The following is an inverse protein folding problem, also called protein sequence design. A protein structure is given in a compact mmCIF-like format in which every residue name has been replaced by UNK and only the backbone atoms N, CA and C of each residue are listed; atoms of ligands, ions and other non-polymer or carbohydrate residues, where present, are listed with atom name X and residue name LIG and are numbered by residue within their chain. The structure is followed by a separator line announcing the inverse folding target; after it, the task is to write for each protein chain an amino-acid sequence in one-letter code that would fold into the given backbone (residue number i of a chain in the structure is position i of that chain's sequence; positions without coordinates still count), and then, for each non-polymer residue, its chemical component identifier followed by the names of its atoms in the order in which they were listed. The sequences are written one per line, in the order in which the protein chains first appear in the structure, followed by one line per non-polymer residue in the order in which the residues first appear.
data_IF_797817841771
#
_entry.id   IF_797817841771
#
_cell.length_a   1.000
_cell.length_b   1.000
_cell.length_c   1.000
_cell.angle_alpha   90.00
_cell.angle_beta   90.00
_cell.angle_gamma   90.00
#
_symmetry.space_group_name_H-M   'P 1'
#
loop_
_entity.id
_entity.type
_entity.pdbx_description
1 polymer ?
#
# COMPACT_ATOMS: atom_id res chain seq x y z
N UNK A 1 11.69 11.61 -19.29
CA UNK A 1 12.51 11.05 -19.92
C UNK A 1 13.96 11.45 -19.38
N UNK A 2 14.22 12.90 -19.73
CA UNK A 2 15.89 12.72 -19.90
C UNK A 2 16.32 13.42 -17.89
N UNK A 3 15.22 13.65 -17.15
CA UNK A 3 15.22 13.89 -15.26
C UNK A 3 15.98 12.46 -15.13
N UNK A 4 14.85 11.59 -15.76
CA UNK A 4 15.02 9.93 -15.62
C UNK A 4 16.27 9.15 -15.39
N UNK A 5 16.94 9.80 -16.99
CA UNK A 5 18.06 9.32 -17.10
C UNK A 5 19.27 9.55 -16.85
N UNK A 6 19.27 10.81 -16.64
CA UNK A 6 20.40 11.84 -15.65
C UNK A 6 20.49 11.21 -14.52
N UNK A 7 18.91 10.55 -13.55
CA UNK A 7 18.86 10.56 -12.23
C UNK A 7 20.09 9.04 -12.22
N UNK A 8 19.29 8.03 -13.30
CA UNK A 8 20.47 6.76 -13.07
C UNK A 8 21.55 6.37 -13.89
N UNK A 9 21.88 7.47 -14.69
CA UNK A 9 23.61 7.90 -14.98
C UNK A 9 23.42 6.94 -16.28
N UNK A 10 22.18 6.40 -17.26
CA UNK A 10 22.10 5.65 -18.15
C UNK A 10 21.79 6.94 -19.32
N UNK A 11 21.50 6.46 -20.72
CA UNK A 11 21.00 7.54 -21.93
C UNK A 11 19.92 7.75 -21.61
N UNK A 12 19.12 9.11 -22.46
CA UNK A 12 17.40 8.68 -22.92
C UNK A 12 17.76 7.54 -24.08
N UNK A 13 18.31 6.70 -24.86
CA UNK A 13 18.03 6.44 -25.66
C UNK A 13 18.28 4.76 -25.25
N UNK A 14 19.29 4.84 -24.05
CA UNK A 14 19.08 3.81 -23.36
C UNK A 14 17.49 2.79 -22.51
N UNK A 15 17.33 4.54 -21.90
CA UNK A 15 16.14 4.33 -21.01
C UNK A 15 14.53 3.95 -22.47
N UNK A 16 14.83 4.65 -23.34
CA UNK A 16 13.63 4.41 -24.54
C UNK A 16 13.69 2.99 -25.17
N UNK A 17 15.17 2.40 -25.76
CA UNK A 17 15.06 0.82 -26.07
C UNK A 17 14.63 0.18 -25.02
N UNK A 18 14.40 0.33 -23.44
CA UNK A 18 13.98 -0.58 -22.40
C UNK A 18 12.52 -0.14 -22.12
N UNK A 19 11.98 0.37 -22.75
CA UNK A 19 10.99 0.95 -22.37
C UNK A 19 9.90 1.54 -23.88
N UNK A 20 9.59 0.33 -24.85
CA UNK A 20 8.67 0.54 -25.99
C UNK A 20 8.10 1.43 -26.30
N UNK A 21 6.94 1.27 -25.25
CA UNK A 21 5.81 2.74 -25.06
C UNK A 21 6.26 3.42 -25.12
N UNK A 22 7.77 4.09 -24.81
CA UNK A 22 8.22 5.80 -24.92
C UNK A 22 8.15 6.22 -26.17
N UNK A 23 8.68 5.34 -27.24
CA UNK A 23 8.59 5.82 -28.60
C UNK A 23 7.54 6.54 -29.35
N UNK A 24 7.77 7.53 -29.54
CA UNK A 24 6.79 8.76 -29.56
C UNK A 24 6.08 9.49 -28.76
N UNK A 25 6.42 9.53 -27.38
CA UNK A 25 5.89 10.56 -26.70
C UNK A 25 7.06 10.83 -25.53
N UNK A 26 7.60 12.10 -25.17
CA UNK A 26 8.43 12.21 -24.49
C UNK A 26 7.51 12.51 -23.08
N UNK A 27 6.84 12.15 -22.36
CA UNK A 27 5.92 12.41 -21.22
C UNK A 27 5.79 11.29 -20.78
N UNK A 28 5.79 10.79 -19.55
CA UNK A 28 6.17 9.58 -18.49
C UNK A 28 4.33 9.60 -18.31
N UNK A 29 3.75 8.81 -17.89
CA UNK A 29 2.86 9.13 -17.21
C UNK A 29 3.21 9.03 -15.49
N UNK A 30 2.53 9.88 -14.88
CA UNK A 30 2.78 10.02 -13.74
C UNK A 30 2.22 8.37 -12.64
N UNK A 31 2.95 7.47 -12.19
CA UNK A 31 2.69 6.57 -11.86
C UNK A 31 2.75 4.93 -13.04
N UNK A 32 3.37 5.13 -14.07
CA UNK A 32 4.08 4.34 -14.89
C UNK A 32 4.98 4.08 -14.43
N UNK A 33 5.01 2.59 -14.80
CA UNK A 33 6.65 1.38 -14.45
C UNK A 33 7.28 1.94 -15.31
N UNK A 34 8.69 2.14 -15.42
CA UNK A 34 9.98 1.86 -16.23
C UNK A 34 10.81 0.63 -15.75
N UNK A 35 11.05 0.34 -17.13
CA UNK A 35 12.51 -0.51 -16.87
C UNK A 35 13.90 0.49 -17.22
N UNK A 36 14.21 0.03 -15.97
CA UNK A 36 15.72 1.22 -16.42
C UNK A 36 16.41 0.48 -16.46
N UNK A 37 17.31 0.46 -17.60
CA UNK A 37 18.58 -0.67 -17.68
C UNK A 37 19.69 -0.14 -16.95
N UNK A 38 20.52 -1.52 -16.68
CA UNK A 38 22.11 -0.79 -16.37
C UNK A 38 23.00 -0.05 -16.77
N UNK A 39 23.23 1.27 -16.30
CA UNK A 39 24.11 1.76 -16.57
C UNK A 39 25.50 1.24 -17.70
N UNK A 40 25.42 1.24 -18.46
CA UNK A 40 26.95 1.13 -19.52
C UNK A 40 28.06 2.22 -18.81
N UNK A 41 28.51 1.50 -18.47
CA UNK A 41 30.12 2.08 -17.35
C UNK A 41 30.66 2.89 -19.07
N UNK A 42 30.75 4.49 -18.42
CA UNK A 42 31.48 5.04 -19.34
C UNK A 42 33.14 4.53 -19.26
N UNK A 43 33.66 4.20 -20.95
CA UNK A 43 35.03 3.82 -21.07
C UNK A 43 36.27 4.36 -19.80
N UNK A 44 36.43 3.56 -18.81
CA UNK A 44 37.61 4.03 -18.59
C UNK A 44 38.88 3.57 -19.30
N UNK A 45 39.97 3.90 -19.76
CA UNK A 45 41.10 3.91 -20.10
C UNK A 45 41.39 2.19 -20.09
N UNK A 46 41.92 1.52 -20.87
CA UNK A 46 42.12 0.72 -21.15
C UNK A 46 43.46 0.35 -19.67
N UNK A 47 43.03 -0.63 -18.77
CA UNK A 47 44.75 -1.24 -18.15
C UNK A 47 44.16 -2.77 -18.24
N UNK A 48 45.09 -3.64 -19.38
CA UNK A 48 44.65 -5.55 -19.22
C UNK A 48 44.30 -5.56 -17.96
N UNK A 49 43.33 -6.11 -17.86
CA UNK A 49 43.15 -7.04 -16.60
C UNK A 49 42.28 -8.50 -17.63
N UNK A 50 42.77 -9.87 -17.07
CA UNK A 50 41.83 -10.82 -18.27
C UNK A 50 40.71 -10.58 -18.27
N UNK A 51 39.92 -10.33 -19.57
CA UNK A 51 38.20 -10.24 -19.72
C UNK A 51 37.95 -11.81 -18.97
N UNK A 52 37.43 -11.70 -18.08
CA UNK A 52 36.36 -12.77 -18.10
C UNK A 52 35.40 -13.14 -19.04
N UNK A 53 34.91 -13.98 -19.73
CA UNK A 53 33.95 -14.14 -20.91
C UNK A 53 32.71 -14.06 -20.11
N UNK A 54 31.97 -12.98 -20.81
CA UNK A 54 30.52 -12.80 -20.48
C UNK A 54 30.47 -14.16 -20.93
N UNK A 55 29.31 -14.10 -19.03
CA UNK A 55 28.33 -15.07 -19.23
C UNK A 55 27.29 -15.07 -20.56
N UNK A 56 27.22 -16.94 -20.69
CA UNK A 56 26.63 -17.22 -21.84
C UNK A 56 24.91 -17.31 -21.55
N UNK A 57 24.46 -16.91 -22.56
CA UNK A 57 22.42 -16.87 -22.39
C UNK A 57 22.09 -17.98 -21.57
N UNK A 58 22.87 -19.45 -21.55
CA UNK A 58 22.60 -20.16 -21.05
C UNK A 58 22.32 -20.30 -19.06
N UNK A 59 23.87 -19.05 -19.47
CA UNK A 59 24.48 -18.83 -17.59
C UNK A 59 23.12 -17.97 -16.84
N UNK A 60 23.17 -16.80 -18.07
CA UNK A 60 22.03 -15.72 -17.63
C UNK A 60 20.90 -15.79 -17.66
N UNK A 61 20.31 -17.00 -18.44
CA UNK A 61 18.52 -17.76 -18.39
C UNK A 61 18.84 -19.12 -17.81
N UNK A 62 20.28 -19.76 -16.89
CA UNK A 62 19.34 -21.09 -16.24
C UNK A 62 19.41 -20.16 -14.77
N UNK A 63 17.79 -20.94 -15.07
CA UNK A 63 16.64 -20.92 -13.94
C UNK A 63 17.94 -21.22 -12.65
N UNK A 64 18.34 -20.23 -12.55
CA UNK A 64 19.01 -21.11 -10.45
C UNK A 64 17.79 -21.63 -9.73
N UNK A 65 17.49 -22.92 -10.26
CA UNK A 65 16.86 -23.55 -9.17
C UNK A 65 17.67 -23.79 -7.96
N UNK A 66 18.15 -22.97 -7.56
CA UNK A 66 18.52 -23.09 -6.38
C UNK A 66 17.04 -23.03 -5.09
N UNK A 67 16.88 -24.72 -5.21
CA UNK A 67 15.87 -25.46 -4.38
C UNK A 67 15.83 -24.59 -3.15
N UNK A 68 15.10 -24.46 -2.75
CA UNK A 68 14.46 -22.99 -1.81
C UNK A 68 14.73 -23.44 -0.58
N UNK A 69 15.62 -23.16 0.02
CA UNK A 69 16.09 -24.02 1.28
C UNK A 69 14.81 -23.77 1.98
N UNK A 70 14.41 -24.70 2.81
CA UNK A 70 13.62 -24.65 3.85
C UNK A 70 14.38 -24.06 5.25
N UNK A 71 13.61 -22.89 5.65
CA UNK A 71 14.26 -22.21 6.76
C UNK A 71 13.38 -23.32 8.16
N UNK A 72 14.61 -23.62 8.96
CA UNK A 72 13.38 -24.52 9.91
C UNK A 72 13.04 -23.65 11.13
N UNK A 73 13.74 -22.31 11.54
CA UNK A 73 13.94 -21.72 12.64
C UNK A 73 13.60 -20.19 11.88
N UNK A 74 12.86 -19.64 12.03
CA UNK A 74 12.87 -18.32 11.62
C UNK A 74 13.45 -16.86 12.28
N UNK A 75 14.37 -16.44 11.84
CA UNK A 75 15.15 -15.42 13.03
C UNK A 75 14.44 -13.95 12.60
N UNK A 76 13.56 -13.41 13.52
CA UNK A 76 12.92 -12.42 13.34
C UNK A 76 13.32 -11.31 14.36
N UNK A 77 13.52 -10.27 13.87
CA UNK A 77 13.56 -9.18 15.09
C UNK A 77 12.58 -7.79 14.80
N UNK A 78 12.26 -7.52 15.60
CA UNK A 78 11.04 -6.20 15.72
C UNK A 78 12.26 -5.24 16.31
N UNK A 79 12.13 -3.54 15.43
CA UNK A 79 13.30 -2.58 15.96
C UNK A 79 12.23 -1.49 15.93
N UNK A 80 12.02 -1.31 16.74
CA UNK A 80 10.60 -0.01 17.32
C UNK A 80 11.13 1.36 18.39
N UNK A 81 10.83 1.71 18.29
CA UNK A 81 10.53 2.60 19.46
C UNK A 81 10.00 2.36 20.48
N UNK A 82 10.07 1.84 21.07
CA UNK A 82 8.51 0.93 22.65
C UNK A 82 8.80 1.62 23.87
N UNK A 83 10.31 2.42 23.99
CA UNK A 83 10.25 3.44 25.20
C UNK A 83 10.18 4.37 25.02
N UNK A 84 9.69 5.24 26.57
CA UNK A 84 9.28 6.88 25.90
C UNK A 84 10.68 7.80 26.27
N UNK A 85 11.64 6.87 26.46
CA UNK A 85 12.67 7.78 26.51
C UNK A 85 12.97 8.80 24.78
N UNK A 86 12.64 9.70 24.61
CA UNK A 86 12.59 11.33 24.21
C UNK A 86 11.14 10.47 22.74
N UNK A 87 10.72 9.43 22.92
CA UNK A 87 9.39 9.47 21.97
C UNK A 87 8.25 10.08 22.28
N UNK A 88 7.49 10.86 21.65
CA UNK A 88 6.16 10.99 22.34
C UNK A 88 4.90 9.51 23.04
N UNK A 89 4.70 10.09 24.00
CA UNK A 89 4.21 8.61 24.81
C UNK A 89 2.94 8.38 23.77
N UNK A 90 2.51 8.65 22.92
CA UNK A 90 1.30 8.28 21.52
C UNK A 90 2.23 7.37 20.80
N UNK A 91 3.63 7.57 20.71
CA UNK A 91 4.19 6.63 19.54
C UNK A 91 4.93 5.69 20.16
N UNK A 92 5.03 5.68 21.23
CA UNK A 92 5.84 4.35 22.04
C UNK A 92 4.33 3.39 22.10
N UNK A 93 3.10 3.98 22.62
CA UNK A 93 1.96 3.02 22.95
C UNK A 93 1.27 2.53 21.26
N UNK A 94 1.48 2.85 20.30
CA UNK A 94 0.92 2.61 18.95
C UNK A 94 2.41 1.49 18.77
N UNK A 95 2.77 1.57 19.01
CA UNK A 95 4.35 1.08 18.39
C UNK A 95 4.16 -0.58 19.39
N UNK A 96 3.80 -0.23 20.56
CA UNK A 96 3.31 -1.23 21.85
C UNK A 96 2.49 -2.45 21.24
N UNK A 97 1.29 -1.35 20.95
CA UNK A 97 0.21 -1.75 20.31
C UNK A 97 0.22 -2.61 19.31
N UNK A 98 1.18 -2.14 18.42
CA UNK A 98 1.58 -3.16 17.06
C UNK A 98 2.54 -4.08 17.11
N UNK A 99 3.07 -4.01 18.39
CA UNK A 99 3.98 -5.22 18.45
C UNK A 99 3.62 -6.49 19.39
N UNK A 100 1.97 -5.92 20.40
CA UNK A 100 1.28 -6.81 20.80
C UNK A 100 0.57 -7.91 19.81
N UNK A 101 -0.30 -7.15 18.60
CA UNK A 101 -0.37 -7.93 17.47
C UNK A 101 0.29 -8.19 16.84
N UNK A 102 1.42 -8.69 16.52
CA UNK A 102 2.67 -9.18 15.76
C UNK A 102 3.02 -10.30 16.95
N UNK A 103 2.99 -10.13 18.03
CA UNK A 103 2.92 -11.40 18.99
C UNK A 103 2.09 -12.64 19.22
N UNK A 104 0.46 -11.61 18.58
CA UNK A 104 -0.71 -12.97 18.57
C UNK A 104 -0.29 -13.52 16.91
N UNK A 105 0.35 -12.81 16.33
CA UNK A 105 0.69 -14.06 14.90
C UNK A 105 1.98 -14.45 15.07
N UNK A 106 3.05 -14.62 15.79
CA UNK A 106 3.71 -15.15 16.21
C UNK A 106 3.65 -16.61 17.00
N UNK A 107 2.22 -16.06 18.04
CA UNK A 107 1.43 -17.14 18.80
C UNK A 107 1.09 -18.54 17.82
N UNK A 108 -0.06 -17.76 16.96
CA UNK A 108 -0.71 -18.20 15.98
C UNK A 108 0.07 -19.53 14.96
N UNK A 109 1.30 -18.61 14.59
CA UNK A 109 1.87 -19.48 13.70
C UNK A 109 3.24 -20.63 14.17
N UNK A 110 3.16 -20.19 16.09
CA UNK A 110 3.92 -21.98 16.29
C UNK A 110 2.91 -22.42 17.04
N UNK A 111 1.73 -22.16 16.94
CA UNK A 111 0.73 -23.68 17.37
C UNK A 111 0.54 -24.14 16.29
N UNK A 112 0.74 -23.77 14.35
CA UNK A 112 0.83 -24.49 13.54
C UNK A 112 1.95 -25.14 12.96
N UNK A 113 2.93 -25.27 14.25
CA UNK A 113 3.82 -25.82 13.93
C UNK A 113 5.29 -25.05 13.37
N UNK A 114 5.47 -23.69 12.96
CA UNK A 114 6.67 -22.87 12.93
C UNK A 114 6.88 -22.10 13.76
N UNK A 115 8.63 -22.69 13.71
CA UNK A 115 9.62 -22.26 14.97
C UNK A 115 10.34 -20.86 14.30
N UNK A 116 9.92 -19.99 15.53
CA UNK A 116 10.71 -18.57 15.32
C UNK A 116 11.33 -18.28 16.36
N UNK A 117 12.50 -17.86 16.37
CA UNK A 117 13.18 -17.00 17.34
C UNK A 117 13.16 -15.39 17.36
N UNK A 118 12.33 -14.85 18.34
CA UNK A 118 12.20 -13.28 17.68
C UNK A 118 12.90 -12.50 18.99
N UNK A 119 13.60 -11.36 18.54
CA UNK A 119 14.56 -10.49 18.90
C UNK A 119 13.62 -9.39 18.45
N UNK A 120 13.64 -8.46 19.96
CA UNK A 120 12.91 -7.49 20.09
C UNK A 120 14.12 -5.86 20.63
N UNK A 121 14.27 -5.00 19.53
CA UNK A 121 15.20 -3.81 20.16
C UNK A 121 14.18 -2.89 19.98
N UNK A 122 14.41 -1.99 21.41
CA UNK A 122 13.84 -0.65 21.14
C UNK A 122 14.76 0.49 20.43
N UNK A 123 14.77 1.37 19.55
CA UNK A 123 15.33 2.27 18.96
C UNK A 123 15.43 3.54 19.54
N UNK A 124 14.62 3.78 20.81
CA UNK A 124 14.92 5.07 21.40
C UNK A 124 13.81 6.10 20.37
N UNK A 125 14.61 7.55 20.75
CA UNK A 125 13.91 8.40 19.47
C UNK A 125 14.81 8.48 18.55
N UNK A 126 14.33 9.86 17.34
CA UNK A 126 14.85 9.90 15.89
C UNK A 126 15.99 10.04 16.02
N UNK A 127 16.77 10.95 17.09
CA UNK A 127 18.17 11.43 17.06
C UNK A 127 19.08 9.91 17.40
N UNK A 128 18.34 8.85 18.15
CA UNK A 128 19.53 7.92 18.81
C UNK A 128 19.79 7.38 17.29
N UNK A 129 20.90 6.66 17.43
CA UNK A 129 22.19 5.77 16.75
C UNK A 129 22.10 4.68 16.65
N UNK A 130 21.25 3.76 15.65
CA UNK A 130 20.96 2.11 15.61
C UNK A 130 22.66 1.46 15.97
N UNK A 131 23.69 1.71 15.83
CA UNK A 131 25.02 1.34 16.25
C UNK A 131 25.00 -0.13 16.97
N UNK A 132 24.69 0.39 18.43
CA UNK A 132 24.13 -0.36 19.76
C UNK A 132 23.79 -1.58 18.96
N UNK A 133 22.12 -1.91 18.21
CA UNK A 133 21.67 -2.55 17.95
C UNK A 133 22.17 -3.61 16.92
N UNK A 134 22.90 -2.97 15.29
CA UNK A 134 23.15 -3.08 14.66
C UNK A 134 25.10 -3.93 14.65
N UNK A 135 25.31 -3.63 15.70
CA UNK A 135 26.18 -4.24 16.41
C UNK A 135 26.59 -5.76 16.93
N UNK A 136 25.16 -5.94 16.88
CA UNK A 136 25.09 -7.48 17.93
C UNK A 136 24.87 -8.26 17.25
N UNK A 137 25.56 -9.27 17.43
CA UNK A 137 26.46 -10.71 17.07
C UNK A 137 24.59 -11.25 16.18
N UNK A 138 23.74 -11.87 16.58
CA UNK A 138 22.60 -11.79 16.70
C UNK A 138 21.91 -11.35 15.27
N UNK A 139 21.82 -10.23 15.45
CA UNK A 139 21.56 -9.47 14.39
C UNK A 139 21.79 -9.94 12.65
N UNK A 140 23.35 -10.33 12.63
CA UNK A 140 23.39 -10.82 11.13
C UNK A 140 23.08 -11.59 10.49
N UNK A 141 22.52 -12.52 11.78
CA UNK A 141 21.76 -14.02 11.12
C UNK A 141 20.33 -13.92 11.20
N UNK A 142 19.66 -12.76 10.89
CA UNK A 142 18.06 -12.35 10.86
C UNK A 142 17.51 -13.01 9.81
N UNK A 143 16.65 -13.92 9.38
CA UNK A 143 15.92 -13.71 8.30
C UNK A 143 14.81 -12.27 7.57
N UNK A 144 14.74 -11.98 8.74
CA UNK A 144 13.76 -11.02 8.15
C UNK A 144 13.51 -9.34 9.48
N UNK A 145 13.53 -8.13 9.41
CA UNK A 145 13.82 -7.53 10.44
C UNK A 145 12.24 -6.28 10.45
N UNK A 146 11.83 -6.19 11.40
CA UNK A 146 9.92 -5.28 11.42
C UNK A 146 10.86 -3.98 12.13
N UNK A 147 9.99 -3.21 10.92
CA UNK A 147 10.78 -1.74 11.07
C UNK A 147 11.38 -0.71 10.76
N UNK A 148 11.77 0.41 10.66
CA UNK A 148 11.53 1.10 11.67
C UNK A 148 10.13 2.03 11.66
N UNK A 149 10.01 2.51 13.05
CA UNK A 149 9.03 3.87 12.95
C UNK A 149 9.86 4.79 12.21
N UNK A 150 11.50 5.83 12.75
CA UNK A 150 11.70 7.18 12.51
C UNK A 150 12.82 6.95 11.42
N UNK A 151 12.71 8.01 9.98
CA UNK A 151 12.58 7.59 8.82
C UNK A 151 14.17 7.50 8.88
N UNK A 152 15.28 8.39 9.62
CA UNK A 152 16.10 8.13 9.97
C UNK A 152 17.11 7.23 10.35
N UNK A 153 16.36 6.17 10.49
CA UNK A 153 16.74 4.99 10.97
C UNK A 153 16.31 4.19 9.80
N UNK A 154 15.99 4.55 8.59
CA UNK A 154 15.45 3.77 7.23
C UNK A 154 16.67 3.05 6.60
N UNK A 155 17.68 4.28 6.19
CA UNK A 155 18.25 4.19 5.52
C UNK A 155 19.98 3.01 6.45
N UNK A 156 20.35 3.40 7.96
CA UNK A 156 21.24 2.68 8.25
C UNK A 156 20.54 1.03 8.76
N UNK A 157 19.69 0.93 8.49
CA UNK A 157 18.75 -0.42 9.04
C UNK A 157 18.58 -1.28 7.40
N UNK A 158 18.23 -0.12 6.38
CA UNK A 158 18.16 -0.57 4.95
C UNK A 158 19.77 -1.40 4.22
N UNK A 159 20.67 -0.60 4.65
CA UNK A 159 21.86 -0.32 4.08
C UNK A 159 22.76 -2.11 4.74
N UNK A 160 22.23 -2.26 6.38
CA UNK A 160 22.31 -3.08 6.96
C UNK A 160 22.04 -4.59 6.65
N UNK A 161 20.75 -4.24 6.27
CA UNK A 161 19.87 -5.56 5.97
C UNK A 161 19.97 -6.51 4.39
N UNK A 162 19.95 -5.28 3.44
CA UNK A 162 20.88 -5.30 1.92
C UNK A 162 22.36 -6.27 2.13
N UNK A 163 23.13 -5.59 3.29
CA UNK A 163 24.82 -5.96 3.49
C UNK A 163 24.93 -7.58 3.95
N UNK A 164 23.56 -7.68 4.59
CA UNK A 164 23.63 -9.48 5.03
C UNK A 164 22.44 -10.25 4.60
N UNK A 165 21.74 -9.90 3.24
CA UNK A 165 20.85 -10.71 2.60
C UNK A 165 19.44 -10.94 3.30
N UNK A 166 19.27 -9.76 4.61
CA UNK A 166 18.31 -9.95 5.71
C UNK A 166 16.82 -8.83 4.65
N UNK A 167 16.01 -9.76 5.08
CA UNK A 167 14.52 -9.06 4.76
C UNK A 167 14.24 -7.56 5.17
N UNK A 168 14.00 -6.23 4.80
CA UNK A 168 13.53 -5.32 5.99
C UNK A 168 12.20 -4.53 5.31
N UNK A 169 11.08 -4.73 6.11
CA UNK A 169 9.89 -4.73 6.25
C UNK A 169 9.62 -3.52 7.32
N UNK A 170 9.19 -2.42 7.00
CA UNK A 170 8.53 -0.74 6.44
C UNK A 170 7.44 -0.78 6.80
N UNK A 171 6.90 -0.24 7.98
CA UNK A 171 5.15 -0.71 7.98
C UNK A 171 4.79 0.22 8.28
N UNK A 172 4.93 1.68 8.46
CA UNK A 172 4.35 2.89 8.72
C UNK A 172 5.06 3.98 7.95
N UNK A 173 6.05 4.87 7.37
CA UNK A 173 6.23 5.84 6.65
C UNK A 173 6.05 5.29 4.75
N UNK A 174 5.44 6.38 4.47
CA UNK A 174 5.09 6.22 2.91
C UNK A 174 6.27 7.63 2.40
N UNK A 175 6.75 8.34 2.86
CA UNK A 175 7.77 9.41 2.54
C UNK A 175 9.27 8.76 1.76
N UNK A 176 9.86 7.60 2.08
CA UNK A 176 10.61 7.52 2.49
C UNK A 176 11.16 6.23 0.69
N UNK A 177 12.15 6.75 0.22
CA UNK A 177 12.54 6.26 -0.77
C UNK A 177 13.55 5.36 -1.25
N UNK A 178 13.97 4.83 -0.27
CA UNK A 178 15.11 3.52 0.04
C UNK A 178 14.55 2.70 -0.79
N UNK A 179 13.39 1.96 -0.76
CA UNK A 179 12.73 0.86 -1.55
C UNK A 179 13.18 0.82 -2.91
N UNK A 180 13.31 2.00 -3.53
CA UNK A 180 13.59 2.36 -5.16
C UNK A 180 15.16 1.72 -5.47
N UNK A 181 15.95 1.49 -4.43
CA UNK A 181 17.11 1.60 -4.64
C UNK A 181 17.85 -0.05 -3.75
N UNK A 182 17.22 -0.17 -2.86
CA UNK A 182 17.32 -1.20 -1.72
C UNK A 182 16.43 -2.37 -1.99
N UNK A 183 17.01 -4.09 -2.57
CA UNK A 183 16.20 -4.94 -2.95
C UNK A 183 15.54 -5.51 -1.81
N UNK A 184 16.48 -5.47 -0.77
CA UNK A 184 15.93 -5.95 0.60
C UNK A 184 14.89 -5.37 1.39
N UNK A 185 14.15 -3.86 1.10
CA UNK A 185 12.72 -3.56 1.53
C UNK A 185 11.60 -3.88 1.25
N UNK A 186 10.79 -4.01 2.23
CA UNK A 186 9.56 -4.05 1.86
C UNK A 186 8.57 -3.18 2.23
N UNK A 187 8.00 -2.23 1.55
CA UNK A 187 7.06 -1.35 2.20
C UNK A 187 5.67 -1.55 1.84
N UNK A 188 5.33 -1.25 3.08
CA UNK A 188 3.64 -1.57 3.39
C UNK A 188 2.97 -0.53 3.35
N UNK A 189 3.10 0.37 3.64
CA UNK A 189 2.62 2.10 3.28
C UNK A 189 3.14 2.61 2.26
N UNK A 190 2.36 2.32 1.01
CA UNK A 190 2.46 2.96 -0.04
C UNK A 190 2.38 4.11 -0.32
N UNK A 191 2.86 5.01 -0.73
CA UNK A 191 1.93 6.61 -0.97
C UNK A 191 0.77 6.78 -1.92
N UNK A 192 0.44 6.90 -1.87
CA UNK A 192 -1.40 6.90 -2.52
C UNK A 192 -1.26 6.75 -3.90
N UNK A 193 -0.36 7.59 -4.51
CA UNK A 193 -0.09 7.73 -5.86
C UNK A 193 0.55 6.63 -6.93
N UNK A 194 1.02 5.94 -6.18
CA UNK A 194 1.38 4.53 -6.72
C UNK A 194 0.57 3.75 -6.90
N UNK A 195 -0.98 3.77 -5.89
CA UNK A 195 -1.90 3.04 -6.07
C UNK A 195 -2.64 3.53 -6.60
N UNK A 196 -2.78 4.76 -7.60
CA UNK A 196 -4.13 5.40 -8.60
C UNK A 196 -4.26 4.28 -9.89
N UNK A 197 -3.12 4.05 -10.39
CA UNK A 197 -3.45 2.83 -11.43
C UNK A 197 -4.27 1.59 -11.18
N UNK A 198 -4.08 1.23 -10.02
CA UNK A 198 -4.65 -0.32 -9.58
C UNK A 198 -6.39 0.37 -9.22
N UNK A 199 -6.42 1.79 -8.66
CA UNK A 199 -7.79 2.57 -8.10
C UNK A 199 -8.64 2.00 -9.67
N UNK A 200 -7.99 2.88 -10.80
CA UNK A 200 -8.24 3.38 -12.16
C UNK A 200 -8.89 1.95 -12.23
N UNK A 201 -8.45 0.73 -13.04
CA UNK A 201 -8.21 -0.34 -13.12
C UNK A 201 -9.70 -0.83 -12.21
N UNK A 202 -9.29 -1.12 -10.89
CA UNK A 202 -10.66 -1.71 -10.11
C UNK A 202 -11.82 -0.89 -10.36
N UNK A 203 -12.07 0.70 -10.77
CA UNK A 203 -12.97 0.99 -10.77
C UNK A 203 -13.89 1.60 -12.34
N UNK A 204 -12.85 0.91 -13.71
CA UNK A 204 -13.62 0.56 -14.73
C UNK A 204 -14.61 -0.56 -14.63
N UNK A 205 -13.32 -1.96 -14.15
CA UNK A 205 -14.02 -3.29 -13.85
C UNK A 205 -15.55 -3.40 -13.01
N UNK A 206 -15.50 -2.28 -11.87
CA UNK A 206 -16.61 -2.25 -11.38
C UNK A 206 -18.16 -0.97 -11.90
N UNK A 207 -17.26 -0.43 -12.84
CA UNK A 207 -18.34 0.76 -13.37
C UNK A 207 -17.98 0.64 -14.88
N UNK A 208 -18.33 -0.22 -15.71
CA UNK A 208 -17.65 -0.66 -17.12
C UNK A 208 -18.97 0.43 -18.11
N UNK A 209 -19.61 0.84 -17.30
CA UNK A 209 -21.11 1.60 -18.23
C UNK A 209 -21.42 2.73 -17.26
N UNK A 210 -20.54 3.51 -16.67
CA UNK A 210 -20.84 4.73 -15.63
C UNK A 210 -21.05 5.68 -16.92
N UNK A 211 -21.75 6.67 -15.67
CA UNK A 211 -22.04 8.22 -15.99
C UNK A 211 -21.27 8.62 -15.44
N UNK A 212 -20.03 9.25 -15.16
CA UNK A 212 -19.40 9.83 -13.64
C UNK A 212 -19.41 11.48 -14.06
N UNK A 213 -19.74 11.80 -12.54
CA UNK A 213 -20.14 12.85 -12.23
C UNK A 213 -19.30 13.95 -11.32
N UNK A 214 -17.82 14.95 -11.64
CA UNK A 214 -17.83 15.31 -10.79
C UNK A 214 -17.79 16.49 -10.11
N UNK A 215 -17.85 16.27 -8.49
CA UNK A 215 -18.03 17.70 -8.04
C UNK A 215 -16.98 18.57 -7.68
N UNK A 216 -16.68 19.20 -7.71
CA UNK A 216 -16.21 20.26 -7.84
C UNK A 216 -16.24 21.20 -6.33
N UNK A 217 -15.39 20.87 -5.64
CA UNK A 217 -14.88 21.45 -4.24
C UNK A 217 -14.48 23.18 -4.40
N UNK A 218 -15.61 23.90 -4.05
CA UNK A 218 -15.09 25.30 -3.94
C UNK A 218 -13.51 26.00 -3.20
N UNK A 219 -13.31 25.53 -2.21
CA UNK A 219 -12.43 25.64 -1.56
C UNK A 219 -11.55 24.74 -1.87
N UNK A 220 -10.80 24.36 -2.75
CA UNK A 220 -9.62 23.39 -2.85
C UNK A 220 -8.32 23.23 -2.55
N UNK A 221 -7.75 22.37 -1.47
CA UNK A 221 -6.58 21.67 -1.57
C UNK A 221 -7.19 20.85 -2.64
N UNK A 222 -5.61 21.48 -3.33
CA UNK A 222 -5.61 20.64 -4.59
C UNK A 222 -4.93 19.15 -4.00
N UNK A 223 -5.36 18.31 -2.97
CA UNK A 223 -4.98 16.96 -2.56
C UNK A 223 -5.15 16.08 -3.52
N UNK A 224 -6.37 15.78 -4.00
CA UNK A 224 -7.29 14.81 -4.80
C UNK A 224 -6.24 15.57 -6.59
N UNK A 225 -5.93 16.36 -6.62
CA UNK A 225 -5.84 16.79 -8.01
C UNK A 225 -5.21 16.22 -9.35
N UNK A 226 -4.42 14.92 -8.66
CA UNK A 226 -3.08 14.07 -9.47
C UNK A 226 -4.31 12.77 -9.46
N UNK A 227 -5.30 12.56 -8.99
CA UNK A 227 -5.99 11.09 -8.89
C UNK A 227 -6.92 11.59 -9.25
N UNK A 228 -7.50 13.11 -9.41
CA UNK A 228 -8.87 12.98 -10.34
C UNK A 228 -8.49 13.27 -12.21
N UNK A 229 -7.27 14.16 -12.41
CA UNK A 229 -6.57 14.12 -13.45
C UNK A 229 -6.15 12.58 -14.43
N UNK A 230 -5.99 12.12 -13.18
CA UNK A 230 -5.43 10.45 -13.57
C UNK A 230 -6.42 9.53 -14.00
N UNK A 231 -7.82 10.28 -12.95
CA UNK A 231 -9.11 9.48 -13.65
C UNK A 231 -9.87 9.16 -14.31
N UNK A 232 -9.82 11.12 -14.76
CA UNK A 232 -9.94 11.67 -16.04
C UNK A 232 -9.59 10.76 -17.17
N UNK A 233 -8.33 10.80 -17.30
CA UNK A 233 -7.21 10.30 -18.69
C UNK A 233 -8.15 8.90 -18.81
N UNK A 234 -7.98 8.20 -17.38
CA UNK A 234 -8.29 6.97 -17.37
C UNK A 234 -9.80 6.71 -18.04
N UNK A 235 -11.12 7.46 -18.03
CA UNK A 235 -12.11 7.25 -18.32
C UNK A 235 -12.41 7.71 -19.82
N UNK A 236 -12.06 8.89 -20.12
CA UNK A 236 -11.72 9.22 -21.54
C UNK A 236 -10.65 8.11 -22.43
N UNK A 237 -10.03 7.58 -22.02
CA UNK A 237 -9.38 6.32 -23.11
C UNK A 237 -10.25 5.03 -22.89
N UNK A 238 -11.35 5.06 -22.05
CA UNK A 238 -12.28 4.17 -21.72
C UNK A 238 -13.47 4.69 -22.58
N UNK A 239 -13.55 5.66 -23.00
CA UNK A 239 -14.51 6.00 -24.05
C UNK A 239 -16.41 6.62 -22.93
N UNK A 240 -15.60 6.46 -21.70
CA UNK A 240 -17.01 6.24 -20.35
C UNK A 240 -17.09 8.13 -20.22
N UNK A 241 -18.26 8.48 -20.05
CA UNK A 241 -18.68 10.05 -20.33
C UNK A 241 -18.81 10.60 -18.80
N UNK A 242 -18.26 11.66 -18.64
CA UNK A 242 -17.56 12.70 -17.15
C UNK A 242 -18.24 13.80 -17.70
N UNK A 243 -18.79 14.37 -16.81
CA UNK A 243 -19.35 15.93 -16.30
C UNK A 243 -18.96 16.45 -15.08
N UNK A 244 -19.04 17.86 -14.88
CA UNK A 244 -18.38 18.19 -13.71
C UNK A 244 -20.18 19.24 -13.59
N UNK A 245 -19.86 19.27 -11.70
CA UNK A 245 -20.80 20.33 -11.17
C UNK A 245 -20.11 21.02 -10.06
N UNK A 246 -20.51 21.84 -9.72
CA UNK A 246 -19.99 22.69 -8.48
C UNK A 246 -20.80 21.54 -7.32
N UNK A 247 -19.99 21.82 -5.75
CA UNK A 247 -20.46 21.45 -4.82
C UNK A 247 -21.81 22.07 -4.29
N UNK A 248 -21.90 23.59 -4.50
CA UNK A 248 -23.49 23.54 -4.22
C UNK A 248 -24.70 23.60 -5.31
N UNK A 249 -24.05 22.92 -6.19
CA UNK A 249 -25.55 21.86 -7.24
C UNK A 249 -26.66 22.19 -6.80
N UNK A 250 -27.60 22.04 -7.57
CA UNK A 250 -28.94 22.13 -6.83
C UNK A 250 -29.34 20.85 -7.05
N UNK A 251 -30.79 20.43 -6.74
CA UNK A 251 -31.13 19.02 -7.02
C UNK A 251 -31.29 18.65 -8.70
N UNK A 252 -32.25 19.63 -8.69
CA UNK A 252 -32.72 20.34 -10.33
C UNK A 252 -31.31 19.84 -11.16
N UNK A 253 -30.11 20.64 -11.39
CA UNK A 253 -28.93 20.49 -11.56
C UNK A 253 -28.45 19.30 -11.79
N UNK A 254 -28.42 18.29 -10.55
CA UNK A 254 -28.05 17.46 -9.92
C UNK A 254 -28.96 15.70 -10.81
N UNK A 255 -30.21 16.38 -11.08
CA UNK A 255 -31.01 15.50 -11.99
C UNK A 255 -31.15 15.55 -13.53
N UNK A 256 -30.26 16.96 -14.22
CA UNK A 256 -29.96 17.18 -15.11
C UNK A 256 -28.84 16.38 -15.76
N UNK A 257 -27.95 15.98 -14.79
CA UNK A 257 -26.69 15.32 -15.65
C UNK A 257 -26.89 13.92 -15.22
N UNK A 258 -27.71 13.25 -14.65
CA UNK A 258 -28.21 11.85 -14.96
C UNK A 258 -28.83 11.06 -15.92
N UNK A 259 -28.28 9.73 -16.17
CA UNK A 259 -28.44 8.67 -17.09
C UNK A 259 -29.29 7.74 -16.75
N UNK A 260 -30.60 7.33 -17.16
CA UNK A 260 -31.14 6.54 -16.66
C UNK A 260 -30.87 5.26 -17.06
N UNK A 261 -29.90 4.95 -18.45
CA UNK A 261 -29.40 3.50 -18.92
C UNK A 261 -27.96 3.39 -18.09
N UNK A 262 -27.21 4.30 -17.33
CA UNK A 262 -26.18 3.83 -16.75
C UNK A 262 -26.04 4.33 -15.13
N UNK A 263 -25.05 3.70 -14.54
CA UNK A 263 -24.52 3.69 -13.07
C UNK A 263 -24.22 5.21 -13.12
N UNK A 264 -24.67 6.22 -12.15
CA UNK A 264 -24.23 7.42 -11.97
C UNK A 264 -23.30 7.55 -11.29
N UNK A 265 -22.12 8.29 -11.32
CA UNK A 265 -21.16 8.03 -10.06
C UNK A 265 -20.63 9.45 -9.43
N UNK A 266 -20.63 9.77 -8.54
CA UNK A 266 -20.41 10.76 -7.92
C UNK A 266 -19.28 11.19 -7.17
N UNK A 267 -18.72 11.33 -7.96
CA UNK A 267 -16.99 11.77 -7.27
C UNK A 267 -16.52 13.35 -6.59
N UNK A 268 -16.32 13.75 -5.67
CA UNK A 268 -16.15 14.98 -5.51
C UNK A 268 -14.83 15.21 -5.53
N UNK A 269 -14.43 16.24 -6.11
CA UNK A 269 -12.94 16.39 -6.07
C UNK A 269 -11.52 17.03 -5.27
N UNK A 270 -12.52 16.73 -3.75
CA UNK A 270 -11.89 16.77 -2.50
C UNK A 270 -12.44 15.55 -0.92
N UNK A 271 -11.53 15.19 -0.43
CA UNK A 271 -11.72 13.62 0.75
C UNK A 271 -12.18 14.53 1.80
N UNK A 272 -12.48 15.64 1.55
CA UNK A 272 -12.83 16.48 2.82
C UNK A 272 -13.81 16.44 3.77
N UNK A 273 -14.25 16.28 4.85
CA UNK A 273 -15.42 16.34 5.47
C UNK A 273 -15.83 17.44 5.36
N UNK A 274 -15.60 18.80 5.72
CA UNK A 274 -16.38 19.51 4.62
C UNK A 274 -17.46 19.73 4.09
N UNK A 275 -16.74 19.02 2.55
CA UNK A 275 -16.99 19.02 1.12
C UNK A 275 -17.86 18.01 1.24
N UNK A 276 -17.89 16.91 2.31
CA UNK A 276 -19.13 15.80 2.62
C UNK A 276 -20.22 16.63 3.22
N UNK A 277 -20.08 17.54 4.15
CA UNK A 277 -21.03 17.92 4.77
C UNK A 277 -21.55 18.71 3.77
N UNK A 278 -21.43 19.34 2.94
CA UNK A 278 -21.75 20.08 1.79
C UNK A 278 -22.60 19.23 0.62
N UNK A 279 -22.03 18.64 0.20
CA UNK A 279 -22.54 17.33 -0.65
C UNK A 279 -23.28 16.52 -0.51
N UNK A 280 -23.71 16.28 0.16
CA UNK A 280 -24.38 14.79 1.43
C UNK A 280 -25.72 15.20 1.28
N UNK A 281 -26.41 16.09 1.72
CA UNK A 281 -27.70 16.58 1.91
C UNK A 281 -28.69 16.63 0.17
N UNK A 282 -27.74 17.08 -0.53
CA UNK A 282 -28.60 17.31 -1.66
C UNK A 282 -28.08 16.10 -3.03
N UNK A 283 -27.26 15.14 -2.59
CA UNK A 283 -27.01 13.91 -3.08
C UNK A 283 -28.32 12.83 -2.41
N UNK A 284 -28.62 12.86 -1.41
CA UNK A 284 -29.54 12.14 -0.41
C UNK A 284 -30.94 12.85 -1.20
N UNK A 285 -31.33 14.07 -1.03
CA UNK A 285 -32.45 14.26 -1.73
C UNK A 285 -32.78 13.57 -3.36
N UNK A 286 -31.67 14.05 -3.74
CA UNK A 286 -31.28 13.13 -5.54
C UNK A 286 -32.26 11.68 -5.53
N UNK A 287 -31.35 10.82 -4.50
CA UNK A 287 -31.40 9.42 -4.68
C UNK A 287 -33.02 9.64 -3.37
N UNK A 288 -33.31 10.09 -2.74
CA UNK A 288 -34.96 10.04 -2.56
C UNK A 288 -36.04 10.61 -3.96
N UNK A 289 -35.61 11.35 -4.68
CA UNK A 289 -36.78 12.01 -5.56
C UNK A 289 -36.57 10.86 -6.87
N UNK A 290 -35.15 10.33 -7.09
CA UNK A 290 -35.07 9.39 -8.45
C UNK A 290 -34.79 8.01 -7.77
N UNK A 291 -35.70 7.35 -7.08
CA UNK A 291 -35.59 6.32 -7.10
C UNK A 291 -34.86 4.87 -7.74
N UNK A 292 -35.51 4.98 -9.13
CA UNK A 292 -35.35 4.37 -10.07
C UNK A 292 -34.08 4.42 -10.48
N UNK A 293 -33.36 5.29 -10.71
CA UNK A 293 -31.92 5.58 -10.89
C UNK A 293 -30.78 5.15 -9.69
N UNK A 294 -29.49 4.58 -11.14
CA UNK A 294 -28.56 3.79 -10.10
C UNK A 294 -27.70 5.41 -9.90
N UNK A 295 -27.44 5.53 -8.49
CA UNK A 295 -26.64 6.61 -8.08
C UNK A 295 -25.80 5.83 -7.50
N UNK A 296 -24.49 5.99 -6.93
CA UNK A 296 -23.36 5.67 -5.97
C UNK A 296 -22.70 6.58 -5.71
N UNK A 297 -22.12 6.70 -5.01
CA UNK A 297 -20.79 7.52 -4.33
C UNK A 297 -19.76 7.30 -4.35
N UNK A 298 -18.69 7.96 -5.04
CA UNK A 298 -17.42 7.20 -4.67
C UNK A 298 -16.30 8.13 -4.03
N UNK A 299 -15.23 7.82 -3.45
CA UNK A 299 -14.23 8.81 -2.36
C UNK A 299 -13.03 7.95 -2.16
N UNK A 300 -12.57 7.88 -0.81
CA UNK A 300 -11.10 8.22 -0.75
C UNK A 300 -10.85 7.51 0.60
N UNK A 301 -9.71 7.00 1.10
CA UNK A 301 -9.80 5.88 2.44
C UNK A 301 -9.83 6.59 3.59
N UNK A 302 -9.65 7.72 3.50
CA UNK A 302 -9.82 9.14 4.43
C UNK A 302 -11.05 9.00 5.40
N UNK A 303 -12.73 8.45 4.38
CA UNK A 303 -14.03 8.55 4.74
C UNK A 303 -14.06 7.37 5.56
N UNK A 304 -13.29 6.48 5.96
CA UNK A 304 -13.18 5.36 7.50
C UNK A 304 -13.66 6.12 8.27
N UNK A 305 -12.60 7.26 8.54
CA UNK A 305 -12.82 7.93 9.67
C UNK A 305 -13.74 9.09 10.21
N UNK A 306 -14.89 9.22 8.95
CA UNK A 306 -15.60 9.98 8.94
C UNK A 306 -16.94 9.19 8.86
N UNK A 307 -17.05 7.92 8.62
CA UNK A 307 -18.20 7.13 9.23
C UNK A 307 -19.00 7.24 10.13
N UNK A 308 -19.11 7.51 11.25
CA UNK A 308 -19.98 7.67 12.38
C UNK A 308 -20.54 8.72 12.25
N UNK A 309 -20.27 9.94 11.32
CA UNK A 309 -21.09 11.08 10.83
C UNK A 309 -22.00 11.45 9.99
N UNK A 310 -21.25 10.29 8.90
CA UNK A 310 -22.50 9.84 8.05
C UNK A 310 -22.86 8.41 7.35
N UNK A 311 -22.88 8.06 8.39
CA UNK A 311 -23.16 6.42 8.16
C UNK A 311 -24.45 6.17 7.08
N UNK A 312 -25.88 6.57 8.20
CA UNK A 312 -26.69 6.80 6.95
C UNK A 312 -26.79 7.03 5.37
N UNK A 313 -26.36 8.35 5.11
CA UNK A 313 -25.85 8.83 3.90
C UNK A 313 -25.34 8.10 3.44
N UNK A 314 -23.95 7.77 3.86
CA UNK A 314 -23.26 6.26 2.72
C UNK A 314 -24.09 4.94 2.24
N UNK A 315 -25.03 4.44 3.26
CA UNK A 315 -26.18 4.10 3.05
C UNK A 315 -26.81 3.75 1.68
N UNK A 316 -27.14 5.09 2.07
CA UNK A 316 -28.38 5.70 1.12
C UNK A 316 -27.63 5.71 0.16
N UNK A 317 -26.78 6.28 -0.46
CA UNK A 317 -26.17 6.57 -1.71
C UNK A 317 -25.45 5.79 -2.17
N UNK A 318 -25.25 4.17 -1.97
CA UNK A 318 -24.42 3.51 -2.12
C UNK A 318 -23.33 3.31 -2.00
N UNK A 319 -22.35 3.96 -1.17
CA UNK A 319 -21.04 5.20 -1.25
C UNK A 319 -19.96 3.55 -1.31
N UNK A 320 -18.79 4.02 -2.01
CA UNK A 320 -17.81 3.44 -2.68
C UNK A 320 -16.55 4.18 -1.93
N UNK A 321 -15.69 3.73 -1.30
CA UNK A 321 -14.19 4.45 -1.46
C UNK A 321 -13.06 3.09 -1.48
N UNK A 322 -11.81 3.92 -1.94
CA UNK A 322 -10.87 2.96 -2.36
C UNK A 322 -9.61 2.78 -1.18
N UNK A 323 -9.02 1.87 -0.56
CA UNK A 323 -8.14 1.40 0.57
C UNK A 323 -7.44 0.54 0.49
N UNK A 324 -6.26 0.54 1.05
CA UNK A 324 -5.67 -0.82 1.55
C UNK A 324 -5.48 -1.38 2.25
N UNK A 325 -6.21 -0.75 3.78
CA UNK A 325 -6.80 -1.13 5.00
C UNK A 325 -7.93 -0.64 4.91
N UNK A 326 -8.91 -1.83 5.84
CA UNK A 326 -10.12 -1.73 6.63
C UNK A 326 -10.37 -3.01 6.91
N UNK A 327 -11.13 -2.67 8.15
CA UNK A 327 -11.49 -3.42 9.40
C UNK A 327 -13.07 -3.30 9.09
N UNK A 328 -13.45 -4.33 8.98
CA UNK A 328 -15.15 -4.65 9.33
C UNK A 328 -15.34 -5.37 10.40
N UNK A 329 -15.86 -4.76 11.38
CA UNK A 329 -15.88 -5.08 13.15
C UNK A 329 -16.78 -5.98 13.13
N UNK A 330 -17.73 -6.52 12.44
CA UNK A 330 -18.94 -7.52 12.16
C UNK A 330 -18.34 -8.93 11.59
N UNK A 331 -17.03 -8.81 11.19
CA UNK A 331 -16.61 -10.20 10.38
C UNK A 331 -16.43 -10.89 11.90
N UNK A 332 -15.77 -12.51 11.88
CA UNK A 332 -15.86 -13.27 12.89
C UNK A 332 -14.45 -13.29 13.05
N UNK A 333 -13.47 -12.76 12.17
CA UNK A 333 -12.14 -12.86 12.27
C UNK A 333 -11.78 -11.48 12.74
N UNK A 334 -12.12 -10.20 12.69
CA UNK A 334 -11.74 -9.19 13.56
C UNK A 334 -12.35 -9.53 15.00
N UNK A 335 -13.71 -10.21 15.34
CA UNK A 335 -14.75 -10.08 16.64
C UNK A 335 -13.52 -11.07 17.10
N UNK A 336 -13.03 -11.95 16.81
CA UNK A 336 -11.89 -12.83 17.45
C UNK A 336 -10.47 -11.91 17.95
N UNK A 337 -10.10 -12.08 16.87
CA UNK A 337 -9.11 -11.06 17.26
C UNK A 337 -9.08 -10.08 18.17
N UNK A 338 -10.33 -8.99 17.93
CA UNK A 338 -10.25 -8.31 19.54
C UNK A 338 -10.68 -8.74 20.55
N UNK A 339 -11.27 -9.90 20.58
CA UNK A 339 -11.75 -10.31 21.84
C UNK A 339 -10.23 -11.31 22.71
N UNK A 340 -9.55 -11.56 21.77
CA UNK A 340 -7.98 -12.27 22.07
C UNK A 340 -7.29 -11.25 22.36
N UNK A 341 -7.45 -10.31 21.45
CA UNK A 341 -6.43 -8.90 21.90
C UNK A 341 -6.46 -8.46 23.36
N UNK A 342 -8.11 -8.33 23.69
CA UNK A 342 -8.34 -7.73 25.52
C UNK A 342 -8.21 -9.19 26.15
N UNK A 343 -8.36 -10.54 25.98
CA UNK A 343 -7.70 -11.61 26.67
C UNK A 343 -6.52 -11.58 27.11
N UNK A 344 -5.51 -10.87 26.57
CA UNK A 344 -3.74 -11.17 26.16
C UNK A 344 -3.79 -9.98 27.21
N UNK A 345 -4.30 -8.61 26.84
CA UNK A 345 -3.53 -7.48 27.28
C UNK A 345 -4.72 -6.64 28.37
N UNK A 346 -5.61 -7.01 28.79
CA UNK A 346 -6.35 -6.78 29.38
C UNK A 346 -6.89 -4.97 29.14
N UNK A 347 -6.87 -4.76 27.95
CA UNK A 347 -6.91 -3.63 27.49
C UNK A 347 -7.33 -3.85 25.47
N UNK A 348 -8.45 -2.43 25.81
CA UNK A 348 -8.59 -2.30 24.12
C UNK A 348 -7.58 -1.94 23.17
N UNK A 349 -7.61 -1.57 21.58
CA UNK A 349 -6.85 -1.37 20.82
C UNK A 349 -7.43 0.37 20.80
N UNK A 350 -6.23 1.17 20.53
CA UNK A 350 -6.87 2.47 19.73
C UNK A 350 -7.96 2.43 19.13
N UNK A 351 -8.90 3.55 19.48
CA UNK A 351 -9.42 3.97 18.57
C UNK A 351 -9.45 3.86 16.92
N UNK A 352 -8.60 4.91 16.67
CA UNK A 352 -7.82 5.16 15.51
C UNK A 352 -7.72 4.14 14.27
N UNK A 353 -7.76 5.02 12.95
CA UNK A 353 -7.28 3.62 11.99
C UNK A 353 -6.07 4.11 11.48
N UNK A 354 -5.51 3.16 10.47
CA UNK A 354 -5.57 1.92 11.32
C UNK A 354 -5.34 1.64 12.37
N UNK A 355 -5.57 0.36 12.99
CA UNK A 355 -5.55 -0.03 14.47
C UNK A 355 -4.06 -0.80 14.26
N UNK A 356 -3.13 -0.67 15.31
CA UNK A 356 -1.74 -0.74 15.13
C UNK A 356 -1.27 -2.23 15.55
N UNK A 357 -2.56 -2.48 16.47
CA UNK A 357 -2.83 -4.26 16.99
C UNK A 357 -2.90 -5.23 15.94
N UNK A 358 -3.69 -4.62 14.77
CA UNK A 358 -4.60 -5.43 13.50
C UNK A 358 -3.33 -5.53 12.55
N UNK A 359 -2.53 -3.92 11.86
CA UNK A 359 -1.67 -4.31 11.19
C UNK A 359 -0.55 -4.65 11.81
N UNK A 360 0.13 -5.12 13.29
CA UNK A 360 1.32 -5.70 13.78
C UNK A 360 1.01 -7.29 13.06
N UNK A 361 -0.35 -7.21 13.69
CA UNK A 361 -0.66 -9.23 13.53
C UNK A 361 -0.46 -9.33 11.75
N UNK A 362 -1.07 -8.49 11.08
CA UNK A 362 -1.16 -8.96 9.79
C UNK A 362 0.14 -9.02 8.88
N UNK A 363 1.24 -8.10 9.46
CA UNK A 363 2.53 -7.95 9.00
C UNK A 363 3.36 -9.50 9.16
N UNK A 364 3.33 -9.42 10.78
CA UNK A 364 3.81 -10.50 11.13
C UNK A 364 3.20 -11.82 10.60
N UNK A 365 1.81 -11.91 10.27
CA UNK A 365 1.38 -12.91 9.60
C UNK A 365 1.88 -13.72 8.52
N UNK A 366 1.42 -12.61 8.12
CA UNK A 366 1.86 -12.38 6.03
C UNK A 366 3.43 -12.90 5.93
N UNK A 367 4.36 -12.09 6.36
CA UNK A 367 6.11 -12.41 6.40
C UNK A 367 6.31 -13.20 6.99
N UNK A 368 5.99 -14.03 8.29
CA UNK A 368 6.41 -15.16 8.84
C UNK A 368 6.18 -16.98 8.62
N UNK A 369 4.89 -16.36 7.82
CA UNK A 369 3.59 -17.41 7.65
C UNK A 369 4.32 -17.98 5.73
N UNK A 370 4.86 -16.46 5.33
CA UNK A 370 5.31 -16.73 3.80
C UNK A 370 6.67 -17.54 3.83
N UNK A 371 7.57 -17.02 4.75
CA UNK A 371 8.96 -17.52 4.99
C UNK A 371 8.66 -19.10 5.41
N UNK A 372 7.86 -19.46 5.75
CA UNK A 372 7.39 -21.02 6.92
C UNK A 372 7.44 -21.74 5.69
N UNK A 373 6.74 -21.26 4.85
CA UNK A 373 5.92 -21.85 3.84
C UNK A 373 7.40 -22.22 2.32
N UNK A 374 7.65 -20.86 1.99
CA UNK A 374 8.70 -21.21 1.23
C UNK A 374 9.73 -20.71 0.74
N UNK A 375 10.39 -20.97 2.05
CA UNK A 375 11.99 -19.86 3.05
C UNK A 375 12.55 -19.26 2.11
N UNK A 376 13.98 -19.71 1.58
CA UNK A 376 14.38 -18.66 0.89
C UNK A 376 14.00 -18.35 -0.78
N UNK A 377 12.94 -19.00 -1.08
CA UNK A 377 12.00 -18.66 -2.37
C UNK A 377 10.92 -18.11 -2.21
N UNK A 378 10.39 -17.48 -0.89
CA UNK A 378 9.49 -16.41 -0.74
C UNK A 378 9.33 -15.45 -1.60
N UNK A 379 10.23 -14.42 -2.00
CA UNK A 379 10.04 -13.57 -3.22
C UNK A 379 9.48 -14.01 -4.44
N UNK A 380 10.08 -15.01 -4.80
CA UNK A 380 9.19 -16.10 -5.97
C UNK A 380 7.80 -16.51 -5.89
N UNK A 381 7.31 -16.28 -4.79
CA UNK A 381 5.92 -17.19 -4.05
C UNK A 381 4.96 -15.86 -4.01
N UNK A 382 5.06 -14.75 -3.87
CA UNK A 382 4.34 -13.08 -3.42
C UNK A 382 2.85 -13.63 -3.99
N UNK A 383 2.80 -14.05 -4.53
CA UNK A 383 1.56 -13.80 -5.57
C UNK A 383 1.03 -15.15 -5.34
N UNK A 384 1.20 -16.20 -4.51
CA UNK A 384 0.40 -17.49 -4.17
C UNK A 384 0.33 -16.71 -2.40
N UNK A 385 0.50 -16.38 -2.45
CA UNK A 385 0.21 -16.22 -0.74
C UNK A 385 -1.28 -15.56 -0.46
N UNK A 386 -2.05 -16.12 -0.74
CA UNK A 386 -3.38 -16.36 -0.67
C UNK A 386 -3.95 -16.10 0.99
N UNK A 387 -3.61 -15.12 1.93
CA UNK A 387 -4.57 -15.04 2.87
C UNK A 387 -5.01 -13.90 3.21
N UNK A 388 -6.15 -14.26 4.21
CA UNK A 388 -7.28 -13.43 4.36
C UNK A 388 -6.97 -11.99 5.22
N UNK A 389 -6.40 -10.87 5.30
CA UNK A 389 -6.41 -9.91 6.60
C UNK A 389 -7.39 -9.76 7.27
N UNK A 390 -7.00 -9.26 8.55
CA UNK A 390 -7.86 -8.68 9.60
C UNK A 390 -8.33 -7.23 9.06
N UNK A 391 -7.11 -6.46 8.57
CA UNK A 391 -7.39 -5.39 8.18
C UNK A 391 -6.80 -5.00 6.78
N UNK A 392 -5.22 -5.02 7.03
CA UNK A 392 -4.16 -4.70 5.81
C UNK A 392 -4.13 -5.83 4.62
N UNK A 393 -4.47 -5.19 3.54
CA UNK A 393 -3.85 -6.37 2.56
C UNK A 393 -2.91 -6.22 2.14
N UNK A 394 -2.23 -7.08 1.35
CA UNK A 394 -0.67 -7.03 0.83
C UNK A 394 -1.01 -7.74 -0.54
N UNK A 395 -0.08 -6.76 -1.57
CA UNK A 395 0.00 -7.39 -2.50
C UNK A 395 1.66 -7.03 -2.96
N UNK A 396 2.27 -7.82 -2.67
CA UNK A 396 3.94 -6.98 -3.48
C UNK A 396 4.33 -6.72 -4.54
N UNK A 397 5.01 -6.12 -4.88
CA UNK A 397 5.56 -5.95 -6.33
C UNK A 397 6.80 -4.99 -6.27
N UNK A 398 7.50 -6.09 -6.76
CA UNK A 398 9.10 -5.18 -6.85
C UNK A 398 9.13 -3.92 -7.88
N UNK A 399 9.85 -3.32 -7.26
CA UNK A 399 9.91 -1.41 -8.37
C UNK A 399 10.68 -1.59 -9.53
N UNK A 400 11.69 -2.28 -9.53
CA UNK A 400 12.40 -2.46 -10.81
C UNK A 400 13.86 -3.65 -10.04
N UNK A 401 14.42 -3.76 -11.15
CA UNK A 401 15.67 -4.63 -10.80
C UNK A 401 16.58 -4.50 -9.84
N UNK A 402 17.14 -3.27 -9.14
CA UNK A 402 17.77 -3.15 -8.13
C UNK A 402 16.75 -2.61 -6.95
N UNK A 403 15.85 -2.20 -6.69
CA UNK A 403 14.82 -2.23 -6.00
C UNK A 403 13.65 -3.14 -5.09
N UNK A 404 13.52 -3.17 -3.98
CA UNK A 404 12.69 -4.00 -2.93
C UNK A 404 11.42 -4.02 -3.68
N UNK A 405 10.24 -3.98 -2.90
CA UNK A 405 9.01 -4.57 -2.85
C UNK A 405 7.87 -3.12 -2.51
N UNK A 406 6.58 -2.45 -2.88
CA UNK A 406 5.38 -1.56 -2.54
C UNK A 406 4.86 -2.66 -2.90
N UNK A 407 3.16 -2.32 -1.58
CA UNK A 407 3.00 -2.81 -1.48
C UNK A 407 1.75 -2.00 -2.26
N UNK A 408 1.09 -2.94 -3.02
CA UNK A 408 0.26 -2.29 -4.00
C UNK A 408 -1.49 -2.53 -4.27
N UNK A 409 -1.73 -3.58 -3.04
CA UNK A 409 -3.51 -4.16 -2.48
C UNK A 409 -4.26 -2.69 -2.46
N UNK A 410 -4.85 -2.72 -3.17
CA UNK A 410 -6.54 -2.23 -3.09
C UNK A 410 -7.57 -2.97 -3.04
N UNK A 411 -8.54 -2.43 -2.44
CA UNK A 411 -9.65 -2.52 -2.25
C UNK A 411 -10.80 -1.80 -2.41
N UNK A 412 -11.87 -1.87 -2.92
CA UNK A 412 -13.19 -0.97 -2.30
C UNK A 412 -14.03 -1.42 -1.16
N UNK A 413 -14.61 -0.99 -0.55
CA UNK A 413 -14.97 -0.81 0.40
C UNK A 413 -16.86 -0.13 -0.10
N UNK A 414 -18.05 -0.83 0.11
CA UNK A 414 -19.30 -0.48 -0.92
C UNK A 414 -20.15 -0.44 0.58
N UNK A 415 -20.87 0.47 1.20
CA UNK A 415 -21.87 0.72 1.57
C UNK A 415 -22.94 0.41 1.08
N UNK A 416 -23.70 -0.67 1.06
CA UNK A 416 -24.92 -0.90 0.50
C UNK A 416 -26.16 -0.10 0.83
N UNK A 417 -26.96 -0.11 0.08
CA UNK A 417 -28.50 0.15 0.22
C UNK A 417 -29.62 -0.55 1.28
N UNK A 418 -28.84 -2.08 1.61
CA UNK A 418 -29.55 -3.06 2.48
C UNK A 418 -28.68 -2.84 3.48
N UNK A 419 -28.01 -1.58 4.34
CA UNK A 419 -26.97 -1.83 5.55
C UNK A 419 -26.05 -2.51 5.36
N UNK A 420 -25.73 -3.15 4.49
CA UNK A 420 -24.56 -4.18 4.37
C UNK A 420 -23.12 -3.13 3.98
N UNK A 421 -22.08 -3.78 4.65
CA UNK A 421 -20.75 -3.81 4.35
C UNK A 421 -19.69 -4.46 3.24
N UNK A 422 -19.61 -4.04 2.34
CA UNK A 422 -18.70 -5.24 1.79
C UNK A 422 -17.25 -4.86 1.55
N UNK A 423 -16.69 -5.65 1.24
CA UNK A 423 -15.14 -5.40 0.72
C UNK A 423 -14.99 -6.28 -0.49
N UNK A 424 -14.76 -5.12 -1.53
CA UNK A 424 -14.41 -5.71 -2.80
C UNK A 424 -13.14 -6.10 -3.22
N UNK A 425 -12.64 -7.08 -3.69
CA UNK A 425 -11.46 -7.42 -3.86
C UNK A 425 -11.21 -7.85 -5.34
N UNK A 426 -10.33 -7.13 -6.21
CA UNK A 426 -10.24 -7.55 -7.59
C UNK A 426 -9.02 -8.26 -8.38
N UNK A 427 -8.76 -8.87 -7.17
CA UNK A 427 -7.53 -9.95 -8.15
C UNK A 427 -7.98 -11.36 -8.00
#
# INVERSE_FOLDING_TARGET
VFSISREYGITEAELIAANPELRGENKIKKGSFLCIPYPSSPSATQQDTPRQAAPSDSELFSENTRSSKRINVIKAAVVLPFLPDGASKSESAKMVEYYEGFLMAVDSLKRTGTSIDLYTYSTGPATSSLNSILGKSEMKDMDIIFGPLHQQHIKPLADFADKHDIRLVIPFTSKDNTVFRNPSVYQINTPQSYLYSEVYDHFVRQFPNANVIFIEASQGTREKADFIKGLKEELRNRSIPTKSLKEDATVESLKAVLRADRENIFIPTSGSNITLIKILPQLTLLVREMPDSRIHLFGYPEWQTYTKDHLEAFFELDTYFYSSFYTNNLLPAAINFTKSYRKWYGKEMDERYPKFGMLGFDTGYFFLKGLSRYGSGFEKNLDKMDLVPIQTGFKFQRVNNWGGFINRKVFFVRFTKNFELIKLDFD
#
